data_IF_667186363833
#
_entry.id   IF_667186363833
#
_cell.length_a   1.000
_cell.length_b   1.000
_cell.length_c   1.000
_cell.angle_alpha   90.00
_cell.angle_beta   90.00
_cell.angle_gamma   90.00
#
_symmetry.space_group_name_H-M   'P 1'
#
loop_
_entity.id
_entity.type
_entity.pdbx_description
1 polymer ?
#
# COMPACT_ATOMS: atom_id res chain seq x y z
N UNK A 1 17.34 -24.95 -91.28
CA UNK A 1 15.82 -25.44 -91.10
C UNK A 1 16.21 -25.14 -89.69
N UNK A 2 15.52 -24.18 -89.25
CA UNK A 2 15.50 -23.10 -87.98
C UNK A 2 14.06 -23.57 -87.60
N UNK A 3 13.90 -23.88 -86.47
CA UNK A 3 12.81 -23.98 -85.06
C UNK A 3 13.36 -23.74 -84.10
N UNK A 4 13.64 -22.75 -83.60
CA UNK A 4 12.62 -22.01 -82.06
C UNK A 4 12.70 -22.64 -80.66
N UNK A 5 13.65 -22.24 -79.53
CA UNK A 5 13.63 -22.38 -78.68
C UNK A 5 12.11 -22.46 -78.08
N UNK A 6 11.49 -23.58 -77.10
CA UNK A 6 10.06 -23.62 -76.38
C UNK A 6 10.24 -22.70 -74.97
N UNK A 7 9.69 -21.82 -74.93
CA UNK A 7 9.11 -21.30 -73.89
C UNK A 7 8.46 -21.83 -72.77
N UNK A 8 8.98 -22.12 -72.04
CA UNK A 8 8.15 -22.42 -70.49
C UNK A 8 7.48 -21.31 -70.02
N UNK A 9 6.30 -21.84 -69.90
CA UNK A 9 4.95 -21.10 -69.52
C UNK A 9 5.23 -21.15 -67.76
N UNK A 10 5.16 -20.41 -67.61
CA UNK A 10 5.25 -19.88 -66.06
C UNK A 10 3.51 -20.37 -65.16
N UNK A 11 3.46 -20.47 -64.01
CA UNK A 11 2.44 -21.37 -63.79
C UNK A 11 1.47 -20.11 -62.93
N UNK A 12 0.25 -19.36 -63.35
CA UNK A 12 0.02 -18.18 -63.09
C UNK A 12 -0.15 -18.76 -61.50
N UNK A 13 -0.11 -17.53 -60.44
CA UNK A 13 0.01 -17.23 -58.87
C UNK A 13 -1.39 -17.76 -58.25
N UNK A 14 -1.80 -18.48 -57.74
CA UNK A 14 -3.90 -18.54 -56.95
C UNK A 14 -4.28 -17.33 -56.33
N UNK A 15 -5.20 -17.46 -56.81
CA UNK A 15 -6.12 -16.63 -56.29
C UNK A 15 -5.96 -15.73 -54.90
N UNK A 16 -5.49 -17.17 -54.18
CA UNK A 16 -5.15 -16.45 -52.58
C UNK A 16 -4.03 -16.01 -52.57
N UNK A 17 -2.67 -16.07 -53.18
CA UNK A 17 -1.54 -15.12 -53.57
C UNK A 17 -2.21 -13.80 -54.09
N UNK A 18 -3.03 -14.20 -54.49
CA UNK A 18 -3.22 -11.90 -54.70
C UNK A 18 -3.64 -11.62 -53.54
N UNK A 19 -3.13 -9.92 -53.51
CA UNK A 19 -4.19 -9.54 -52.13
C UNK A 19 -5.40 -9.21 -52.83
N UNK A 20 -6.52 -9.26 -52.00
CA UNK A 20 -7.67 -8.65 -52.37
C UNK A 20 -7.58 -7.40 -51.26
N UNK A 21 -7.36 -6.41 -52.51
CA UNK A 21 -7.48 -5.06 -51.73
C UNK A 21 -8.78 -4.37 -51.93
N UNK A 22 -9.71 -5.79 -50.70
CA UNK A 22 -10.90 -4.94 -49.73
C UNK A 22 -10.33 -4.64 -48.97
N UNK A 23 -9.66 -3.28 -48.83
CA UNK A 23 -9.13 -2.60 -47.49
C UNK A 23 -10.37 -1.92 -47.02
N UNK A 24 -11.06 -2.82 -46.25
CA UNK A 24 -12.41 -2.73 -45.26
C UNK A 24 -11.41 -1.38 -44.70
N UNK A 25 -12.56 -0.17 -44.82
CA UNK A 25 -11.85 1.07 -44.49
C UNK A 25 -11.61 1.27 -42.78
N UNK A 26 -10.26 0.89 -42.21
CA UNK A 26 -10.13 0.83 -40.96
C UNK A 26 -10.59 1.76 -40.27
N UNK A 27 -11.63 1.72 -39.76
CA UNK A 27 -12.55 3.22 -38.69
C UNK A 27 -11.55 3.80 -37.93
N UNK A 28 -11.07 4.80 -38.34
CA UNK A 28 -9.86 5.37 -37.44
C UNK A 28 -10.59 5.98 -36.10
N UNK A 29 -10.76 4.76 -34.79
CA UNK A 29 -11.67 5.44 -33.80
C UNK A 29 -11.13 6.58 -33.35
N UNK A 30 -11.98 7.60 -32.93
CA UNK A 30 -11.72 8.87 -32.15
C UNK A 30 -10.44 8.78 -31.28
N UNK A 31 -9.13 9.84 -31.32
CA UNK A 31 -8.43 9.59 -30.16
C UNK A 31 -8.76 9.50 -28.85
N UNK A 32 -9.72 9.85 -28.59
CA UNK A 32 -10.17 9.60 -26.95
C UNK A 32 -10.90 8.16 -27.19
N UNK A 33 -11.71 7.54 -27.88
CA UNK A 33 -12.50 6.50 -27.52
C UNK A 33 -10.98 5.51 -27.66
N UNK A 34 -9.97 5.50 -28.40
CA UNK A 34 -9.24 4.89 -28.45
C UNK A 34 -7.75 4.93 -27.17
N UNK A 35 -8.03 5.80 -26.21
CA UNK A 35 -7.80 6.07 -25.05
C UNK A 35 -8.42 5.23 -23.83
N UNK A 36 -9.60 5.64 -24.31
CA UNK A 36 -10.73 4.55 -23.33
C UNK A 36 -10.54 3.44 -23.59
N UNK A 37 -10.67 2.69 -24.76
CA UNK A 37 -10.49 1.37 -25.17
C UNK A 37 -8.97 0.49 -24.69
N UNK A 38 -7.61 1.43 -24.58
CA UNK A 38 -7.04 0.88 -24.34
C UNK A 38 -6.42 1.09 -22.52
N UNK A 39 -7.27 2.01 -21.74
CA UNK A 39 -7.08 1.57 -20.59
C UNK A 39 -7.64 0.97 -19.99
N UNK A 40 -9.24 0.65 -21.04
CA UNK A 40 -10.13 -0.67 -20.42
C UNK A 40 -9.11 -2.02 -20.80
N UNK A 41 -8.64 -2.18 -21.54
CA UNK A 41 -7.91 -3.30 -22.11
C UNK A 41 -6.23 -3.48 -20.71
N UNK A 42 -5.93 -2.63 -20.48
CA UNK A 42 -4.81 -2.56 -19.49
C UNK A 42 -5.55 -2.44 -17.81
N UNK A 43 -6.96 -2.31 -17.58
CA UNK A 43 -7.78 -2.37 -16.55
C UNK A 43 -8.15 -4.01 -16.36
N UNK A 44 -8.51 -4.56 -17.35
CA UNK A 44 -8.82 -5.98 -17.86
C UNK A 44 -7.06 -6.73 -17.58
N UNK A 45 -5.78 -6.46 -17.91
CA UNK A 45 -4.67 -6.96 -18.12
C UNK A 45 -4.23 -6.84 -16.40
N UNK A 46 -4.51 -5.77 -16.21
CA UNK A 46 -3.96 -5.64 -14.57
C UNK A 46 -5.15 -6.25 -13.34
N UNK A 47 -6.42 -6.34 -13.96
CA UNK A 47 -6.89 -7.65 -12.99
C UNK A 47 -6.53 -8.79 -13.11
N UNK A 48 -6.33 -9.39 -13.92
CA UNK A 48 -5.90 -10.78 -14.49
C UNK A 48 -4.56 -11.12 -14.18
N UNK A 49 -4.10 -10.48 -14.06
CA UNK A 49 -2.62 -9.75 -13.20
C UNK A 49 -2.25 -10.35 -11.83
N UNK A 50 -3.34 -9.58 -11.31
CA UNK A 50 -3.24 -9.01 -9.67
C UNK A 50 -3.43 -10.28 -9.10
N UNK A 51 -4.49 -11.68 -9.41
CA UNK A 51 -4.38 -12.71 -8.65
C UNK A 51 -3.26 -13.61 -8.54
N UNK A 52 -2.44 -13.47 -9.79
CA UNK A 52 -1.43 -14.67 -10.02
C UNK A 52 -0.34 -13.55 -9.07
N UNK A 53 -0.18 -12.48 -9.16
CA UNK A 53 0.72 -11.64 -7.95
C UNK A 53 0.40 -11.59 -6.47
N UNK A 54 -0.66 -12.00 -6.20
CA UNK A 54 -0.78 -12.41 -4.76
C UNK A 54 -0.55 -13.57 -4.22
N UNK A 55 -0.84 -14.30 -5.21
CA UNK A 55 -0.63 -16.08 -4.73
C UNK A 55 1.45 -16.21 -5.08
N UNK A 56 1.66 -15.93 -5.80
CA UNK A 56 2.96 -15.71 -5.47
C UNK A 56 3.73 -14.80 -4.87
N UNK A 57 3.29 -13.84 -4.27
CA UNK A 57 3.58 -13.14 -3.11
C UNK A 57 3.65 -13.96 -1.75
N UNK A 58 2.42 -14.44 -1.83
CA UNK A 58 2.63 -15.79 -0.12
C UNK A 58 3.09 -16.65 -0.36
N UNK A 59 3.93 -17.07 -1.63
CA UNK A 59 5.44 -18.01 -1.35
C UNK A 59 6.48 -17.35 -1.14
N UNK A 60 6.61 -15.97 -0.96
CA UNK A 60 8.29 -15.18 -0.53
C UNK A 60 8.51 -14.18 -1.79
N UNK A 61 7.62 -14.10 -3.25
CA UNK A 61 8.21 -13.34 -3.80
C UNK A 61 8.17 -11.56 -3.56
N UNK A 62 8.76 -11.06 -4.53
CA UNK A 62 8.22 -9.64 -4.29
C UNK A 62 7.45 -9.30 -5.29
N UNK A 63 6.66 -8.39 -5.35
CA UNK A 63 6.09 -7.49 -6.48
C UNK A 63 6.72 -7.42 -7.40
N UNK A 64 7.85 -6.89 -7.72
CA UNK A 64 8.47 -6.60 -8.59
C UNK A 64 9.30 -7.75 -9.17
N UNK A 65 9.61 -8.39 -8.70
CA UNK A 65 10.40 -9.66 -9.70
C UNK A 65 8.96 -10.50 -10.23
N UNK A 66 7.67 -10.61 -9.68
CA UNK A 66 6.56 -11.02 -10.76
C UNK A 66 6.05 -10.27 -11.56
N UNK A 67 6.25 -9.01 -11.69
CA UNK A 67 5.80 -7.81 -12.72
C UNK A 67 7.09 -7.90 -13.70
N UNK A 68 8.01 -7.80 -13.35
CA UNK A 68 9.28 -7.85 -14.48
C UNK A 68 9.31 -9.08 -14.96
N UNK A 69 8.47 -10.61 -14.75
CA UNK A 69 8.59 -11.81 -14.84
C UNK A 69 7.46 -11.83 -15.87
N UNK A 70 6.99 -10.81 -15.95
CA UNK A 70 5.73 -11.26 -17.02
C UNK A 70 5.92 -10.61 -17.98
N UNK A 71 6.12 -11.40 -19.68
CA UNK A 71 5.54 -11.37 -20.90
C UNK A 71 5.09 -10.38 -21.34
N UNK A 72 4.16 -9.74 -20.59
CA UNK A 72 3.40 -8.36 -21.78
C UNK A 72 3.81 -7.02 -20.66
N UNK A 73 5.05 -6.89 -20.79
CA UNK A 73 5.89 -6.00 -20.79
C UNK A 73 5.53 -4.76 -19.80
N UNK A 74 4.69 -5.17 -18.45
CA UNK A 74 3.96 -4.21 -17.71
C UNK A 74 4.68 -2.73 -16.94
N UNK A 75 4.18 -2.19 -16.62
CA UNK A 75 4.50 -0.80 -16.18
C UNK A 75 4.73 -1.09 -14.99
N UNK A 76 5.85 -1.35 -13.61
CA UNK A 76 5.53 -1.56 -12.64
C UNK A 76 5.20 -0.85 -11.87
N UNK A 77 5.18 0.66 -12.18
CA UNK A 77 4.39 2.08 -11.55
C UNK A 77 3.06 2.11 -11.99
N UNK A 78 2.74 1.70 -13.44
CA UNK A 78 1.39 1.68 -13.81
C UNK A 78 0.39 0.75 -12.95
N UNK A 79 1.36 -0.36 -12.35
CA UNK A 79 0.10 -1.46 -11.85
C UNK A 79 0.44 -1.32 -10.59
N UNK A 80 1.57 -0.45 -9.44
CA UNK A 80 1.11 -0.05 -8.33
C UNK A 80 0.35 0.79 -8.24
N UNK A 81 0.20 2.24 -9.20
CA UNK A 81 -0.48 2.73 -9.08
C UNK A 81 -2.15 2.66 -8.93
N UNK A 82 -2.01 1.65 -10.06
CA UNK A 82 -3.66 0.71 -10.34
C UNK A 82 -4.00 -0.01 -8.83
N UNK A 83 -2.80 -0.32 -8.54
CA UNK A 83 -3.02 -1.33 -6.82
C UNK A 83 -3.68 -0.03 -6.10
N UNK A 84 -2.79 0.69 -5.50
CA UNK A 84 -3.41 1.92 -4.82
C UNK A 84 -4.17 2.75 -4.76
N UNK A 85 -4.73 3.14 -6.02
CA UNK A 85 -6.11 3.41 -6.49
C UNK A 85 -7.02 3.47 -5.91
N UNK A 86 -7.01 1.53 -5.32
CA UNK A 86 -8.90 1.02 -4.53
C UNK A 86 -7.97 0.70 -2.98
N UNK A 87 -9.10 0.90 -2.43
CA UNK A 87 -8.58 0.64 -0.96
C UNK A 87 -8.87 -0.86 -0.99
N UNK A 88 -9.64 -1.75 -1.87
CA UNK A 88 -9.77 -2.91 -1.56
C UNK A 88 -8.54 -3.98 -2.14
N UNK A 89 -8.19 -3.32 -3.35
CA UNK A 89 -7.11 -4.06 -4.37
C UNK A 89 -5.59 -3.49 -2.88
N UNK A 90 -5.88 -2.81 -2.63
CA UNK A 90 -4.44 -2.12 -1.45
C UNK A 90 -4.38 -3.01 -0.48
N UNK A 91 -5.96 -3.52 0.16
CA UNK A 91 -5.93 -4.41 1.32
C UNK A 91 -5.55 -5.67 0.70
N UNK A 92 -6.40 -6.31 -0.18
CA UNK A 92 -5.77 -7.47 -0.14
C UNK A 92 -4.15 -7.83 -0.68
N UNK A 93 -3.86 -6.57 -0.97
CA UNK A 93 -2.45 -6.66 -1.38
C UNK A 93 -1.46 -6.50 0.08
N UNK A 94 -1.86 -6.13 1.13
CA UNK A 94 -1.50 -5.69 2.36
C UNK A 94 -1.28 -7.40 3.26
N UNK A 95 -2.81 -8.26 3.10
CA UNK A 95 -3.07 -9.70 3.40
C UNK A 95 -2.02 -10.41 2.81
N UNK A 96 -1.78 -10.28 1.44
CA UNK A 96 -0.44 -11.03 0.77
C UNK A 96 0.82 -10.71 1.48
N UNK A 97 0.89 -9.49 1.82
CA UNK A 97 2.34 -9.23 2.43
C UNK A 97 2.23 -10.02 3.35
N UNK A 98 1.43 -10.02 4.61
CA UNK A 98 1.37 -10.68 6.12
C UNK A 98 1.58 -12.44 5.65
N UNK A 99 0.64 -12.90 4.71
CA UNK A 99 0.62 -14.21 4.48
C UNK A 99 2.03 -14.49 4.47
N UNK A 100 3.16 -14.07 3.05
CA UNK A 100 4.33 -14.03 2.69
C UNK A 100 5.13 -14.14 4.29
N UNK A 101 5.10 -13.51 5.07
CA UNK A 101 5.63 -13.65 6.30
C UNK A 101 5.98 -15.20 6.66
N UNK A 102 4.80 -15.94 6.41
CA UNK A 102 4.75 -17.31 6.94
C UNK A 102 5.86 -18.55 5.77
N UNK A 103 5.73 -17.67 5.00
CA UNK A 103 7.01 -18.51 3.97
C UNK A 103 8.38 -18.26 4.44
N UNK A 104 8.61 -17.00 4.37
CA UNK A 104 10.06 -16.26 4.90
C UNK A 104 10.25 -17.04 6.38
N UNK A 105 9.09 -16.86 6.88
CA UNK A 105 9.81 -18.07 8.32
C UNK A 105 10.37 -19.49 8.14
N UNK A 106 9.55 -20.24 7.25
CA UNK A 106 10.28 -21.64 6.57
C UNK A 106 11.75 -21.40 6.01
N UNK A 107 11.45 -20.75 5.06
CA UNK A 107 12.75 -20.08 4.60
C UNK A 107 13.95 -19.93 5.44
N UNK A 108 13.63 -19.32 6.53
CA UNK A 108 15.03 -19.06 7.37
C UNK A 108 15.24 -19.92 8.27
N UNK A 109 14.08 -21.10 8.27
CA UNK A 109 15.16 -22.11 9.44
C UNK A 109 15.91 -23.08 7.93
N UNK A 110 15.07 -22.97 6.85
CA UNK A 110 15.93 -23.88 5.59
C UNK A 110 17.37 -23.05 5.65
N UNK A 111 17.79 -22.19 5.59
CA UNK A 111 18.83 -21.15 5.51
C UNK A 111 19.44 -21.17 6.79
N UNK A 112 19.48 -21.98 7.86
CA UNK A 112 20.06 -22.13 9.16
C UNK A 112 20.69 -23.40 9.53
N UNK A 113 19.69 -24.02 8.78
CA UNK A 113 20.06 -25.41 8.65
C UNK A 113 21.44 -25.28 8.05
N UNK A 114 21.10 -24.99 6.76
CA UNK A 114 22.76 -24.78 5.36
C UNK A 114 22.45 -26.19 4.76
N UNK A 115 22.61 -26.04 3.49
CA UNK A 115 23.12 -26.82 2.63
C UNK A 115 24.52 -27.74 2.93
N UNK A 116 24.94 -28.69 2.44
CA UNK A 116 26.05 -29.97 2.46
C UNK A 116 27.14 -28.91 1.40
N UNK A 117 26.83 -27.89 1.25
CA UNK A 117 27.98 -27.28 0.26
C UNK A 117 28.86 -25.75 0.97
N UNK A 118 29.51 -24.88 0.61
CA UNK A 118 30.74 -24.15 1.13
C UNK A 118 29.77 -22.58 1.12
N UNK A 119 28.74 -23.07 1.42
CA UNK A 119 27.66 -21.63 1.85
C UNK A 119 28.48 -20.65 3.15
N UNK A 120 28.71 -19.41 2.70
CA UNK A 120 29.52 -18.35 3.12
C UNK A 120 27.98 -17.95 4.68
N UNK A 121 28.13 -18.41 6.07
CA UNK A 121 28.14 -18.02 7.26
C UNK A 121 27.34 -16.53 7.29
N UNK A 122 28.32 -16.02 6.79
CA UNK A 122 27.55 -14.55 6.77
C UNK A 122 26.75 -14.13 5.86
N UNK A 123 26.83 -14.20 4.31
CA UNK A 123 25.49 -14.64 3.39
C UNK A 123 24.50 -15.15 4.17
N UNK A 124 24.36 -16.27 4.48
CA UNK A 124 23.03 -16.74 5.49
C UNK A 124 22.90 -15.96 6.52
N UNK A 125 23.61 -15.54 7.42
CA UNK A 125 23.26 -14.79 8.32
C UNK A 125 23.00 -13.30 7.64
N UNK A 126 23.12 -12.63 6.74
CA UNK A 126 22.68 -11.15 6.02
C UNK A 126 21.22 -12.25 5.37
N UNK A 127 21.16 -12.66 5.20
CA UNK A 127 19.46 -13.68 4.61
C UNK A 127 18.82 -13.49 5.77
N UNK A 128 18.86 -14.01 6.53
CA UNK A 128 18.12 -14.47 8.13
C UNK A 128 17.85 -12.57 8.51
N UNK A 129 18.45 -12.14 8.17
CA UNK A 129 18.45 -11.00 9.01
C UNK A 129 17.47 -10.01 7.89
N UNK A 130 18.25 -9.91 7.02
CA UNK A 130 16.78 -9.25 6.16
C UNK A 130 15.28 -9.54 5.94
N UNK A 131 15.40 -11.28 6.07
CA UNK A 131 13.69 -11.89 6.04
C UNK A 131 13.30 -11.26 7.28
N UNK A 132 13.69 -11.34 8.57
CA UNK A 132 13.35 -10.87 10.03
C UNK A 132 12.82 -9.81 9.96
N UNK A 133 13.88 -8.37 9.32
CA UNK A 133 13.81 -6.98 9.36
C UNK A 133 12.11 -7.26 7.91
N UNK A 134 12.15 -7.55 7.06
CA UNK A 134 11.30 -7.50 6.06
C UNK A 134 9.81 -7.95 7.02
N UNK A 135 9.84 -9.55 7.49
CA UNK A 135 8.87 -9.60 8.31
C UNK A 135 8.04 -8.99 9.72
N UNK A 136 9.19 -8.14 9.98
CA UNK A 136 8.80 -7.26 11.09
C UNK A 136 7.61 -6.01 10.62
N UNK A 137 8.50 -5.52 9.73
CA UNK A 137 7.42 -4.78 8.78
C UNK A 137 6.47 -4.87 8.23
N UNK A 138 6.66 -6.25 7.48
CA UNK A 138 5.11 -6.60 6.79
C UNK A 138 4.08 -7.05 7.85
N UNK A 139 4.46 -7.72 8.91
CA UNK A 139 3.44 -8.21 9.88
C UNK A 139 3.79 -7.92 11.38
N UNK A 140 4.01 -6.51 11.61
CA UNK A 140 4.25 -5.78 13.08
C UNK A 140 3.65 -6.71 13.94
N UNK A 141 2.44 -6.86 14.10
CA UNK A 141 1.79 -7.56 15.05
C UNK A 141 2.56 -8.97 15.62
N UNK A 142 2.66 -9.60 14.44
CA UNK A 142 3.27 -11.52 14.71
C UNK A 142 4.95 -11.13 14.98
N UNK A 143 5.26 -10.34 14.29
CA UNK A 143 6.72 -10.50 13.95
C UNK A 143 7.73 -9.45 14.65
N UNK A 144 6.95 -8.27 15.09
CA UNK A 144 6.88 -6.85 15.48
C UNK A 144 7.94 -7.14 16.79
N UNK A 145 9.04 -5.99 17.09
CA UNK A 145 9.59 -6.26 18.54
C UNK A 145 8.66 -5.84 19.45
N UNK A 146 8.17 -6.35 20.47
CA UNK A 146 8.08 -6.14 21.62
C UNK A 146 8.91 -5.41 23.07
N UNK A 147 8.68 -3.93 22.75
CA UNK A 147 9.45 -3.18 23.80
C UNK A 147 8.40 -2.91 25.03
N UNK A 148 9.00 -3.89 25.83
CA UNK A 148 8.09 -4.09 27.58
C UNK A 148 8.63 -2.12 27.79
N UNK A 149 8.05 -1.32 28.09
CA UNK A 149 8.06 -0.26 28.63
C UNK A 149 8.07 -0.66 30.39
N UNK A 150 9.26 -0.69 30.83
CA UNK A 150 9.14 -0.22 32.30
C UNK A 150 8.94 0.71 32.71
N UNK A 151 7.48 1.06 33.28
CA UNK A 151 7.28 2.56 33.87
C UNK A 151 7.14 2.39 35.07
N UNK A 152 8.29 2.44 35.79
CA UNK A 152 9.35 2.98 36.96
C UNK A 152 8.69 4.53 37.36
N UNK A 153 7.46 4.75 37.41
CA UNK A 153 6.60 5.94 37.79
C UNK A 153 6.44 5.75 39.40
N UNK A 154 7.22 6.29 40.13
CA UNK A 154 7.45 6.27 41.90
C UNK A 154 5.68 7.46 42.16
N UNK A 155 4.70 6.88 42.01
CA UNK A 155 3.49 7.76 42.34
C UNK A 155 3.51 7.81 43.78
N UNK A 156 4.20 9.61 43.95
CA UNK A 156 3.42 9.83 44.91
C UNK A 156 2.34 10.27 45.67
N UNK A 157 1.77 9.50 46.88
CA UNK A 157 0.48 9.79 47.22
C UNK A 157 0.06 11.55 47.46
N UNK A 158 1.48 12.22 47.86
CA UNK A 158 1.43 13.11 48.38
C UNK A 158 1.11 14.58 47.13
N UNK A 159 1.47 14.32 45.82
CA UNK A 159 1.60 14.52 44.76
C UNK A 159 0.13 14.97 44.34
N UNK A 160 0.22 13.38 44.31
CA UNK A 160 -1.83 13.08 43.35
C UNK A 160 -2.78 13.90 44.51
N UNK A 161 -2.65 13.99 45.85
CA UNK A 161 -3.62 14.40 46.64
C UNK A 161 -3.35 15.91 46.11
N UNK A 162 -2.67 17.06 46.45
CA UNK A 162 -2.26 18.24 46.02
C UNK A 162 -2.50 18.24 44.54
N UNK A 163 -2.35 17.37 43.55
CA UNK A 163 -3.40 17.69 42.21
C UNK A 163 -4.64 17.78 41.98
N UNK A 164 -5.25 17.10 43.01
CA UNK A 164 -6.77 16.61 42.73
C UNK A 164 -7.21 17.86 43.83
N UNK A 165 -6.84 18.00 44.94
CA UNK A 165 -7.05 19.45 45.37
C UNK A 165 -6.83 20.66 44.60
N UNK A 166 -5.89 21.01 43.51
CA UNK A 166 -5.86 22.09 43.16
C UNK A 166 -7.28 22.20 42.17
N UNK A 167 -7.80 20.43 41.43
CA UNK A 167 -9.01 20.72 40.70
C UNK A 167 -10.36 21.11 41.59
N UNK A 168 -10.12 20.98 42.49
CA UNK A 168 -11.40 21.03 43.28
C UNK A 168 -11.54 22.78 43.21
N UNK A 169 -10.44 23.11 43.70
CA UNK A 169 -10.11 24.56 44.01
C UNK A 169 -11.00 25.74 42.67
N UNK A 170 -10.75 25.16 41.45
CA UNK A 170 -11.14 25.82 40.13
C UNK A 170 -12.72 25.72 39.75
N UNK A 171 -13.29 24.87 40.33
CA UNK A 171 -14.71 24.74 40.23
C UNK A 171 -15.74 25.38 41.19
N UNK A 172 -14.82 26.28 41.93
CA UNK A 172 -15.82 27.09 42.83
C UNK A 172 -15.86 28.57 42.17
N UNK A 173 -16.67 29.04 41.13
CA UNK A 173 -16.55 30.35 41.11
C UNK A 173 -17.71 31.12 42.00
N UNK A 174 -17.30 32.06 42.70
CA UNK A 174 -18.23 32.50 43.59
C UNK A 174 -19.86 33.13 42.77
N UNK A 175 -20.49 32.50 43.29
CA UNK A 175 -21.92 33.30 43.26
C UNK A 175 -21.75 34.10 44.12
N UNK A 176 -21.85 35.69 43.25
CA UNK A 176 -21.60 37.04 43.96
C UNK A 176 -23.32 37.15 44.27
N UNK A 177 -23.92 36.92 45.22
CA UNK A 177 -25.12 37.28 46.10
C UNK A 177 -25.50 39.36 46.01
N UNK A 178 -25.98 39.96 44.50
CA UNK A 178 -26.23 41.09 44.57
C UNK A 178 -27.33 41.19 46.05
N UNK A 179 -26.81 42.02 46.76
CA UNK A 179 -27.34 42.60 48.08
C UNK A 179 -28.41 43.71 47.54
N UNK A 180 -29.98 44.03 47.53
CA UNK A 180 -30.36 45.10 46.95
C UNK A 180 -30.60 45.72 47.78
N UNK A 181 -30.24 46.60 47.48
CA UNK A 181 -30.07 49.01 48.19
C UNK A 181 -31.50 48.94 48.73
N UNK A 182 -31.80 48.78 50.14
CA UNK A 182 -33.18 49.66 50.60
C UNK A 182 -32.03 51.13 50.79
N UNK A 183 -32.71 51.90 49.77
CA UNK A 183 -32.87 53.36 49.95
C UNK A 183 -33.06 54.12 51.53
N UNK A 184 -32.28 55.19 52.18
CA UNK A 184 -33.29 55.58 53.19
C UNK A 184 -32.34 57.32 53.07
N UNK A 185 -33.66 58.03 53.15
CA UNK A 185 -33.19 59.54 52.98
C UNK A 185 -32.74 59.94 54.23
N UNK A 186 -31.48 60.46 53.83
CA UNK A 186 -30.59 61.28 54.86
C UNK A 186 -31.18 62.72 55.32
N UNK A 187 -31.99 62.62 55.96
CA UNK A 187 -31.97 64.12 56.91
C UNK A 187 -31.07 65.20 57.47
N UNK A 188 -30.56 66.08 57.08
CA UNK A 188 -29.52 67.01 57.77
C UNK A 188 -30.01 67.35 58.97
N UNK A 189 -28.95 67.82 59.51
CA UNK A 189 -28.67 68.67 60.94
C UNK A 189 -27.22 69.11 61.13
N UNK A 190 -27.29 70.36 61.06
CA UNK A 190 -26.27 71.11 60.73
C UNK A 190 -25.86 71.86 61.90
N UNK A 191 -24.76 72.51 62.34
CA UNK A 191 -23.72 73.20 62.92
C UNK A 191 -23.93 73.52 64.58
N UNK A 192 -22.98 73.21 64.73
CA UNK A 192 -22.17 74.25 65.93
C UNK A 192 -23.14 74.69 67.24
N UNK A 193 -22.42 74.11 67.86
CA UNK A 193 -21.78 75.26 69.21
C UNK A 193 -20.49 74.66 69.97
#
# INVERSE_FOLDING_TARGET
MEQQPQAFAQPSVPDWLTPSHSVATATTLDPAEHRRATRALLDTAFASMFERVLTEMTKGRSLNAIVRDDLRDIEYDAFWRWIKRDPQRYERYKEAKELRTEWWAGRIVEIAEGEDSVEDVARSKLKIDTYKWLMGADNRKQYGDVKQLEVTQSISITAALEQARSRLLTDVTTVDIVDDGVDTPRIKHSIDD
#
